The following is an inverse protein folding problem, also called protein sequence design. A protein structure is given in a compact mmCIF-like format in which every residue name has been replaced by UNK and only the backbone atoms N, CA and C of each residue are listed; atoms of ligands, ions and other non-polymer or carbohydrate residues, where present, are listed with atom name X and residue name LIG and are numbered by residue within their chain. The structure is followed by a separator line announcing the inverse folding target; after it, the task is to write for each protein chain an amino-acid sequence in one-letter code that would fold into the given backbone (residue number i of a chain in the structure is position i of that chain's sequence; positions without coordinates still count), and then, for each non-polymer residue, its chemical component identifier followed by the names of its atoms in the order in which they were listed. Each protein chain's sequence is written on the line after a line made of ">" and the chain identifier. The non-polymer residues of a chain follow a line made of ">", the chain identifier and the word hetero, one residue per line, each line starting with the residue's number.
data_IF_187089369677
#
_entry.id   IF_187089369677
#
_cell.length_a   1.000
_cell.length_b   1.000
_cell.length_c   1.000
_cell.angle_alpha   90.00
_cell.angle_beta   90.00
_cell.angle_gamma   90.00
#
_symmetry.space_group_name_H-M   'P 1'
#
loop_
_entity.id
_entity.type
_entity.pdbx_description
1 polymer ?
#
# COMPACT_ATOMS: atom_id res chain seq x y z
N UNK A 1 0.25 -6.24 3.52
CA UNK A 1 0.20 -8.32 3.35
C UNK A 1 1.47 -8.64 3.89
N UNK A 2 2.21 -8.03 3.94
CA UNK A 2 3.50 -8.89 4.64
C UNK A 2 3.31 -9.19 5.77
N UNK A 3 3.10 -8.75 6.50
CA UNK A 3 2.71 -8.56 8.19
C UNK A 3 1.23 -9.09 8.68
N UNK A 4 0.31 -9.48 7.48
CA UNK A 4 -0.72 -10.26 7.72
C UNK A 4 -0.62 -11.18 8.60
N UNK A 5 0.63 -12.38 7.94
CA UNK A 5 0.35 -13.98 8.40
C UNK A 5 0.86 -13.39 9.80
N UNK A 6 1.90 -12.80 10.07
CA UNK A 6 2.38 -12.16 11.86
C UNK A 6 1.15 -11.90 13.05
N UNK A 7 1.01 -11.35 12.45
CA UNK A 7 -0.56 -10.58 12.78
C UNK A 7 -1.41 -12.00 12.98
N UNK A 8 -1.98 -12.45 12.26
CA UNK A 8 -3.01 -13.29 12.63
C UNK A 8 -2.73 -14.84 13.15
N UNK A 9 -1.55 -14.82 13.20
CA UNK A 9 -0.46 -15.84 13.90
C UNK A 9 -1.04 -15.58 15.53
N UNK A 10 -0.43 -14.44 15.63
CA UNK A 10 -0.47 -13.55 17.25
C UNK A 10 -2.03 -13.56 17.41
N UNK A 11 -2.43 -12.91 16.81
CA UNK A 11 -4.09 -12.89 16.97
C UNK A 11 -4.71 -14.21 17.40
N UNK A 12 -4.32 -16.16 16.65
CA UNK A 12 -5.17 -16.60 17.00
C UNK A 12 -4.09 -17.37 18.45
N UNK A 13 -3.41 -16.88 18.42
CA UNK A 13 -2.65 -17.22 20.34
C UNK A 13 -3.20 -16.56 21.34
N UNK A 14 -3.37 -15.59 21.21
CA UNK A 14 -3.81 -14.56 21.83
C UNK A 14 -6.01 -14.81 22.27
N UNK A 15 -6.07 -15.36 21.43
CA UNK A 15 -7.96 -14.69 21.04
C UNK A 15 -7.59 -16.35 21.19
N UNK A 16 -7.77 -17.59 21.02
CA UNK A 16 -8.34 -18.64 20.72
C UNK A 16 -9.82 -19.02 20.71
N UNK A 17 -10.67 -18.22 21.20
CA UNK A 17 -11.86 -18.83 21.54
C UNK A 17 -12.67 -17.39 20.75
N UNK A 18 -11.87 -17.46 19.97
CA UNK A 18 -12.74 -15.65 19.04
C UNK A 18 -12.58 -16.46 17.51
N UNK A 19 -13.53 -16.23 16.89
CA UNK A 19 -13.32 -16.71 15.02
C UNK A 19 -13.22 -15.04 14.52
N UNK A 20 -12.02 -15.28 13.93
CA UNK A 20 -11.29 -14.46 13.15
C UNK A 20 -11.33 -14.86 11.46
N UNK A 21 -11.84 -13.57 10.90
CA UNK A 21 -11.53 -14.00 9.68
C UNK A 21 -11.41 -12.83 8.83
N UNK A 22 -10.38 -12.76 8.06
CA UNK A 22 -9.45 -11.76 7.44
C UNK A 22 -9.63 -12.21 5.56
N UNK A 23 -9.80 -11.09 4.98
CA UNK A 23 -9.69 -10.78 3.34
C UNK A 23 -9.12 -9.29 2.85
N UNK A 24 -8.36 -9.45 1.72
CA UNK A 24 -7.33 -8.79 1.41
C UNK A 24 -8.35 -8.19 -0.19
N UNK A 25 -8.58 -7.10 -0.07
CA UNK A 25 -9.06 -6.02 -1.05
C UNK A 25 -8.36 -4.74 -1.44
N UNK A 26 -8.72 -4.23 -2.29
CA UNK A 26 -8.42 -2.86 -2.31
C UNK A 26 -8.74 -1.90 -1.47
N UNK A 27 -8.48 -0.63 -1.11
CA UNK A 27 -9.01 0.60 -0.19
C UNK A 27 -10.10 0.89 0.00
N UNK A 28 -10.80 1.17 -1.66
CA UNK A 28 -11.96 1.17 -2.51
C UNK A 28 -13.12 0.38 -1.82
N UNK A 29 -12.92 -0.83 -2.39
CA UNK A 29 -13.89 -2.16 -1.87
C UNK A 29 -13.34 -2.65 -0.21
N UNK A 30 -12.71 -2.08 0.41
CA UNK A 30 -12.72 -2.15 1.73
C UNK A 30 -13.25 -1.09 2.58
N UNK A 31 -13.33 0.09 1.76
CA UNK A 31 -14.71 0.74 2.14
C UNK A 31 -15.50 0.96 2.16
N UNK A 32 -16.25 0.11 1.15
CA UNK A 32 -17.26 0.02 0.74
C UNK A 32 -17.82 -1.72 1.54
N UNK A 33 -16.62 -2.16 1.65
CA UNK A 33 -17.78 -3.64 2.72
C UNK A 33 -17.86 -3.05 4.16
N UNK A 34 -16.84 -1.98 4.62
CA UNK A 34 -17.18 -1.26 6.12
C UNK A 34 -18.03 -0.64 5.74
N UNK A 35 -18.60 0.47 5.26
CA UNK A 35 -19.63 0.76 5.00
C UNK A 35 -21.52 0.02 4.99
N UNK A 36 -20.61 -0.56 4.94
CA UNK A 36 -22.02 -2.19 4.33
C UNK A 36 -22.00 -2.98 5.50
N UNK A 37 -21.27 -2.71 6.78
CA UNK A 37 -21.10 -4.18 7.73
C UNK A 37 -20.83 -5.27 7.44
N UNK A 38 -20.10 -5.50 6.25
CA UNK A 38 -19.53 -7.03 5.90
C UNK A 38 -18.05 -6.88 6.75
N UNK A 39 -17.94 -5.84 7.04
CA UNK A 39 -16.36 -5.96 8.05
C UNK A 39 -16.47 -5.15 9.27
N UNK A 40 -16.08 -5.73 10.26
CA UNK A 40 -15.82 -5.20 11.82
C UNK A 40 -14.79 -4.04 11.31
N UNK A 41 -13.59 -4.06 11.20
CA UNK A 41 -13.12 -2.91 10.71
C UNK A 41 -11.67 -3.69 9.95
N UNK A 42 -10.97 -1.86 9.58
CA UNK A 42 -10.05 -2.78 8.26
C UNK A 42 -8.69 -2.11 8.54
N UNK A 43 -7.36 -2.34 8.02
CA UNK A 43 -6.50 -1.25 7.86
C UNK A 43 -6.22 -1.17 6.05
N UNK A 44 -6.53 0.32 5.83
CA UNK A 44 -6.42 0.66 4.64
C UNK A 44 -5.70 1.58 4.44
N UNK A 45 -5.04 1.88 3.11
CA UNK A 45 -4.04 2.99 2.87
C UNK A 45 -5.04 4.12 1.98
N UNK A 46 -4.66 5.34 2.34
CA UNK A 46 -5.38 6.86 2.10
C UNK A 46 -6.98 6.91 1.76
N UNK A 47 -7.13 6.70 3.23
CA UNK A 47 -9.00 7.23 3.56
C UNK A 47 -9.52 7.97 2.69
N UNK A 48 -10.94 7.91 1.92
CA UNK A 48 -11.54 8.68 1.69
C UNK A 48 -12.14 9.47 2.69
N UNK A 49 -12.63 10.71 3.36
CA UNK A 49 -13.27 11.26 4.14
C UNK A 49 -14.87 10.91 3.77
N UNK A 50 -15.43 10.51 5.32
CA UNK A 50 -16.74 10.15 4.86
C UNK A 50 -17.19 10.30 6.49
N UNK A 51 -18.44 10.84 6.61
CA UNK A 51 -18.96 10.97 7.99
C UNK A 51 -19.91 9.54 8.63
N UNK A 52 -19.90 8.38 8.01
CA UNK A 52 -20.24 7.38 8.14
C UNK A 52 -19.01 6.15 8.69
N UNK A 53 -17.89 6.50 9.04
CA UNK A 53 -16.70 6.30 9.26
C UNK A 53 -15.94 6.57 10.38
N UNK A 54 -15.02 5.87 11.16
CA UNK A 54 -13.84 6.51 11.85
C UNK A 54 -12.48 6.16 11.42
N UNK A 55 -11.48 7.12 10.77
CA UNK A 55 -10.30 6.67 10.66
C UNK A 55 -9.20 6.92 11.53
N UNK A 56 -8.22 6.34 11.84
CA UNK A 56 -7.52 6.30 12.96
C UNK A 56 -6.31 6.51 12.37
N UNK A 57 -5.32 7.08 12.20
CA UNK A 57 -3.92 7.04 11.76
C UNK A 57 -3.26 5.92 12.47
N UNK A 58 -2.39 5.01 11.71
CA UNK A 58 -1.32 4.07 12.10
C UNK A 58 -0.12 4.01 12.17
N UNK A 59 0.26 4.01 10.91
CA UNK A 59 1.82 4.69 10.20
C UNK A 59 1.94 4.70 9.00
N UNK A 60 2.81 5.48 8.73
CA UNK A 60 3.37 5.73 7.16
C UNK A 60 4.45 4.77 6.97
N UNK A 61 4.47 4.67 4.95
CA UNK A 61 5.39 3.84 4.35
C UNK A 61 5.39 4.75 3.01
N UNK A 62 7.08 4.99 2.81
CA UNK A 62 7.58 5.11 1.52
C UNK A 62 7.10 4.55 0.41
N UNK A 63 7.13 5.04 -1.04
CA UNK A 63 7.29 4.14 -1.99
C UNK A 63 8.42 4.22 -2.64
N UNK A 64 8.73 3.20 -3.34
CA UNK A 64 10.04 3.38 -4.09
C UNK A 64 9.74 2.60 -5.74
N UNK A 65 10.32 3.70 -6.32
CA UNK A 65 10.48 3.71 -7.89
C UNK A 65 11.73 2.58 -8.05
N UNK A 66 10.78 1.41 -8.65
CA UNK A 66 11.84 0.00 -9.21
C UNK A 66 11.95 -0.42 -10.35
N UNK A 67 13.05 -0.26 -11.39
CA UNK A 67 13.12 -1.12 -12.41
C UNK A 67 13.98 -2.76 -12.41
N UNK A 68 13.88 -3.05 -13.54
CA UNK A 68 14.93 -3.95 -13.54
C UNK A 68 16.11 -3.15 -13.48
N UNK A 69 18.12 -3.55 -14.03
CA UNK A 69 19.19 -2.84 -13.72
C UNK A 69 19.63 -2.92 -15.26
N UNK A 70 18.80 -3.38 -16.41
CA UNK A 70 18.80 -3.30 -17.60
C UNK A 70 17.79 -2.48 -18.27
N UNK A 71 16.86 -1.66 -17.55
CA UNK A 71 16.08 -0.67 -17.75
C UNK A 71 16.38 0.79 -17.28
N UNK A 72 17.09 1.61 -18.43
CA UNK A 72 17.40 3.30 -18.49
C UNK A 72 18.91 2.82 -17.81
N UNK A 73 19.84 1.89 -18.40
CA UNK A 73 21.01 1.95 -18.13
C UNK A 73 22.01 3.21 -17.99
N UNK A 74 22.67 3.56 -16.30
CA UNK A 74 23.82 4.24 -16.28
C UNK A 74 22.74 5.65 -15.88
N UNK A 75 21.19 5.70 -15.82
CA UNK A 75 20.27 6.75 -15.29
C UNK A 75 19.49 6.22 -13.80
N UNK A 76 20.05 6.83 -12.77
CA UNK A 76 20.09 6.11 -11.33
C UNK A 76 18.99 7.61 -11.02
N UNK A 77 18.61 8.66 -11.78
CA UNK A 77 17.85 9.45 -11.02
C UNK A 77 17.14 10.38 -12.65
N UNK A 78 15.37 10.09 -12.04
CA UNK A 78 14.57 10.97 -12.98
C UNK A 78 13.99 12.16 -12.20
N UNK A 79 13.70 13.00 -12.63
CA UNK A 79 12.71 14.36 -12.55
C UNK A 79 11.00 13.45 -12.61
N UNK A 80 9.95 13.96 -12.01
CA UNK A 80 8.83 13.88 -12.10
C UNK A 80 8.39 13.55 -13.40
N UNK A 81 8.51 14.50 -14.23
CA UNK A 81 8.41 14.96 -15.71
C UNK A 81 8.82 13.45 -16.13
N UNK A 82 10.08 12.93 -16.19
CA UNK A 82 10.76 12.13 -17.39
C UNK A 82 10.22 11.25 -16.49
N UNK A 83 9.90 10.71 -15.14
CA UNK A 83 9.40 9.07 -14.89
C UNK A 83 8.43 9.10 -15.34
N UNK A 84 6.93 10.09 -15.65
CA UNK A 84 5.91 10.31 -16.54
C UNK A 84 6.44 9.60 -17.81
N UNK A 85 7.05 10.13 -18.53
CA UNK A 85 7.78 9.58 -19.81
C UNK A 85 7.62 8.15 -19.74
N UNK A 86 8.04 7.38 -19.05
CA UNK A 86 8.15 5.80 -18.90
C UNK A 86 7.50 5.09 -18.40
N UNK A 87 7.58 4.24 -18.95
CA UNK A 87 6.89 2.93 -19.09
C UNK A 87 6.28 2.49 -17.56
N UNK A 88 5.07 3.24 -17.07
CA UNK A 88 4.40 3.11 -15.90
C UNK A 88 3.87 1.37 -15.22
N UNK A 89 4.16 0.76 -14.47
CA UNK A 89 3.35 -0.47 -14.05
C UNK A 89 2.89 -0.32 -13.09
N UNK A 90 2.02 0.18 -12.92
CA UNK A 90 0.75 0.55 -11.64
C UNK A 90 -0.15 -0.72 -11.36
N UNK A 91 -0.40 0.00 -9.64
CA UNK A 91 -1.99 -0.94 -9.32
C UNK A 91 -3.09 -0.48 -9.98
N UNK A 92 -3.74 -1.05 -9.78
CA UNK A 92 -5.43 -0.78 -10.35
C UNK A 92 -6.07 0.29 -9.71
N UNK A 93 -7.24 1.12 -10.64
CA UNK A 93 -8.03 2.01 -9.81
C UNK A 93 -8.96 2.06 -8.57
N UNK A 94 -8.37 2.82 -7.43
CA UNK A 94 -9.40 2.05 -6.12
C UNK A 94 -8.04 1.51 -5.32
N UNK A 95 -7.11 1.09 -5.55
CA UNK A 95 -5.53 0.78 -4.69
C UNK A 95 -5.47 2.59 -3.93
N UNK A 96 -4.94 2.28 -2.57
CA UNK A 96 -4.51 3.68 -2.17
C UNK A 96 -3.01 3.43 -2.59
N UNK A 97 -2.06 2.52 -2.89
CA UNK A 97 -0.91 2.68 -3.57
C UNK A 97 -1.13 4.06 -4.53
N UNK A 98 -1.65 2.96 -5.40
CA UNK A 98 -2.11 3.94 -6.76
C UNK A 98 -2.43 5.48 -6.64
N UNK A 99 -3.16 5.95 -5.60
CA UNK A 99 -3.72 7.27 -4.99
C UNK A 99 -2.63 7.98 -4.74
N UNK A 100 -1.97 7.51 -3.82
CA UNK A 100 -0.13 7.96 -3.57
C UNK A 100 0.45 8.25 -4.81
N UNK A 101 0.78 7.20 -5.79
CA UNK A 101 1.54 7.88 -6.85
C UNK A 101 0.73 8.74 -7.54
N UNK A 102 -0.68 9.26 -8.04
CA UNK A 102 -1.08 10.23 -8.63
C UNK A 102 -1.12 11.35 -7.76
N UNK A 103 -1.79 11.67 -6.94
CA UNK A 103 -1.25 12.31 -5.73
C UNK A 103 0.21 13.15 -5.92
N UNK A 104 1.04 12.42 -5.60
CA UNK A 104 2.64 12.97 -6.20
C UNK A 104 3.19 13.44 -7.48
N UNK A 105 2.26 13.36 -8.56
CA UNK A 105 2.37 13.46 -9.44
C UNK A 105 1.37 14.76 -9.92
N UNK A 106 0.15 14.53 -9.35
CA UNK A 106 -0.68 15.79 -9.43
C UNK A 106 -0.80 17.27 -8.78
N UNK A 107 0.47 16.50 -7.46
CA UNK A 107 0.87 17.79 -7.03
C UNK A 107 1.72 18.82 -8.06
N UNK A 108 2.63 18.18 -8.70
CA UNK A 108 3.46 18.90 -9.80
C UNK A 108 3.15 18.75 -11.13
N UNK A 109 1.54 19.01 -11.10
CA UNK A 109 0.90 19.06 -12.33
C UNK A 109 1.37 18.41 -13.38
N UNK A 110 1.94 16.81 -13.29
CA UNK A 110 2.40 16.08 -14.25
C UNK A 110 1.80 14.84 -14.72
N UNK A 111 0.71 15.27 -15.71
CA UNK A 111 -0.35 13.58 -16.08
C UNK A 111 0.86 12.56 -16.34
N UNK A 112 0.11 12.00 -15.91
CA UNK A 112 0.65 10.52 -15.70
C UNK A 112 -0.34 9.25 -16.61
N UNK A 113 0.06 8.04 -17.69
CA UNK A 113 -0.69 6.99 -17.77
C UNK A 113 -0.01 5.46 -17.91
N UNK A 114 -0.88 4.73 -16.96
CA UNK A 114 -0.02 3.26 -16.94
C UNK A 114 0.11 2.83 -17.99
N UNK A 115 1.32 1.85 -18.81
CA UNK A 115 1.62 0.73 -19.28
C UNK A 115 0.96 -0.01 -18.89
N UNK A 116 0.84 -0.77 -17.70
CA UNK A 116 0.08 -1.75 -17.45
C UNK A 116 -0.57 -1.18 -15.88
N UNK A 117 -1.38 -1.86 -16.14
CA UNK A 117 -2.40 -1.76 -14.93
C UNK A 117 -2.81 -3.50 -14.21
N UNK A 118 -2.41 -3.30 -12.90
CA UNK A 118 -2.95 -4.64 -12.37
C UNK A 118 -3.07 -5.13 -10.76
N UNK A 119 -4.07 -5.48 -10.44
CA UNK A 119 -4.24 -5.90 -8.98
C UNK A 119 -3.60 -6.97 -8.10
N UNK A 120 -2.47 -7.21 -9.02
CA UNK A 120 -1.65 -7.89 -8.18
C UNK A 120 -0.04 -7.24 -8.04
N UNK A 121 0.03 -6.74 -7.16
CA UNK A 121 1.82 -6.78 -6.84
C UNK A 121 2.46 -7.48 -7.46
N UNK A 122 2.73 -8.96 -7.20
CA UNK A 122 3.69 -10.16 -7.72
C UNK A 122 3.70 -9.58 -9.42
N UNK A 123 2.05 -9.41 -9.99
CA UNK A 123 2.73 -9.33 -11.25
C UNK A 123 3.11 -7.98 -11.75
N UNK A 124 3.21 -7.19 -11.27
CA UNK A 124 3.66 -5.91 -11.36
C UNK A 124 5.51 -6.45 -11.11
N UNK A 125 5.69 -6.76 -9.95
CA UNK A 125 7.22 -7.18 -9.79
C UNK A 125 7.83 -7.72 -10.63
N UNK A 126 7.13 -9.12 -11.34
CA UNK A 126 7.61 -10.08 -12.54
C UNK A 126 7.65 -8.70 -13.93
N UNK A 127 6.96 -8.21 -14.14
CA UNK A 127 7.21 -7.40 -15.45
C UNK A 127 8.19 -6.40 -15.47
N UNK A 128 8.62 -5.53 -13.96
CA UNK A 128 9.46 -4.98 -13.48
C UNK A 128 10.84 -5.52 -13.93
N UNK A 129 11.00 -6.75 -13.51
CA UNK A 129 11.96 -7.58 -12.93
C UNK A 129 12.52 -8.02 -15.19
N UNK A 130 11.47 -8.28 -15.49
CA UNK A 130 11.65 -8.36 -16.85
C UNK A 130 11.88 -7.54 -17.67
N UNK A 131 12.01 -5.89 -17.09
CA UNK A 131 12.52 -4.73 -17.89
C UNK A 131 11.33 -3.99 -18.61
N UNK A 132 10.05 -4.54 -18.45
CA UNK A 132 8.94 -3.98 -19.06
C UNK A 132 8.66 -2.13 -18.70
N UNK A 133 9.33 -1.80 -17.58
CA UNK A 133 9.21 -0.24 -17.15
C UNK A 133 9.60 -0.50 -15.89
N UNK A 134 8.91 1.12 -15.27
CA UNK A 134 9.11 1.46 -13.29
C UNK A 134 8.12 1.08 -12.75
N UNK A 135 8.04 0.41 -11.68
CA UNK A 135 6.49 0.26 -10.60
C UNK A 135 7.07 1.04 -9.65
N UNK A 136 6.10 2.29 -9.00
CA UNK A 136 6.41 2.13 -7.43
C UNK A 136 5.18 1.91 -6.56
N UNK A 137 5.91 1.17 -5.44
CA UNK A 137 5.45 0.00 -4.63
C UNK A 137 6.20 0.23 -3.25
N UNK A 138 5.60 -0.15 -1.97
CA UNK A 138 6.08 0.30 -0.94
C UNK A 138 7.23 -0.43 -0.41
N UNK A 139 8.31 0.33 0.14
CA UNK A 139 9.82 0.04 0.11
C UNK A 139 9.66 -1.09 0.86
N UNK A 140 9.04 -1.55 1.30
CA UNK A 140 9.33 -3.05 2.42
C UNK A 140 8.84 -4.19 1.32
N UNK A 141 7.94 -3.83 0.24
CA UNK A 141 7.96 -5.17 -0.90
C UNK A 141 9.13 -5.07 -1.69
N UNK A 142 10.07 -4.45 -1.80
CA UNK A 142 10.53 -4.57 -3.14
C UNK A 142 12.17 -4.62 -2.59
N UNK A 143 12.52 -3.76 -0.80
CA UNK A 143 13.54 -4.02 -0.48
C UNK A 143 14.68 -5.28 -1.16
N UNK A 144 13.98 -6.43 -0.77
CA UNK A 144 14.67 -7.85 -1.05
C UNK A 144 15.11 -8.06 -2.60
N UNK A 145 14.51 -7.36 -3.45
CA UNK A 145 14.63 -7.46 -4.87
C UNK A 145 15.58 -6.53 -5.25
N UNK A 146 15.60 -5.56 -4.30
CA UNK A 146 16.82 -4.30 -4.68
C UNK A 146 17.65 -4.82 -3.93
N UNK A 147 17.90 -5.62 -3.30
CA UNK A 147 19.01 -6.29 -1.95
C UNK A 147 19.77 -7.36 -2.96
N UNK A 148 18.70 -8.09 -3.50
CA UNK A 148 19.18 -9.18 -4.40
C UNK A 148 19.87 -9.18 -6.09
N UNK A 149 19.77 -7.32 -6.23
CA UNK A 149 19.96 -7.24 -7.82
C UNK A 149 19.10 -6.92 -8.75
N UNK A 150 17.88 -8.27 -8.40
CA UNK A 150 17.04 -8.17 -9.47
C UNK A 150 16.25 -7.31 -10.06
N UNK A 151 16.12 -6.08 -8.90
CA UNK A 151 15.89 -4.83 -9.36
C UNK A 151 16.46 -3.88 -9.09
N UNK A 152 16.53 -2.79 -9.49
CA UNK A 152 17.45 -1.15 -8.93
C UNK A 152 16.43 0.13 -8.14
N UNK A 153 16.74 0.50 -7.55
CA UNK A 153 15.83 1.31 -7.01
C UNK A 153 16.14 3.17 -7.63
N UNK A 154 15.54 3.64 -8.34
CA UNK A 154 15.31 5.00 -8.73
C UNK A 154 15.13 6.33 -8.24
N UNK A 155 15.89 7.23 -8.12
CA UNK A 155 15.70 8.50 -6.94
C UNK A 155 15.13 9.14 -7.95
N UNK A 156 13.69 9.56 -7.10
CA UNK A 156 12.69 10.85 -8.29
C UNK A 156 12.94 11.92 -7.55
N UNK A 157 13.24 12.93 -8.06
CA UNK A 157 13.57 14.75 -8.05
C UNK A 157 12.08 15.34 -8.44
N UNK A 158 11.75 15.96 -7.16
CA UNK A 158 10.66 16.92 -7.08
C UNK A 158 9.51 16.26 -7.08
N UNK A 159 9.55 14.86 -6.10
CA UNK A 159 8.78 13.95 -5.83
C UNK A 159 8.64 13.07 -4.83
N UNK A 160 8.08 12.75 -3.93
CA UNK A 160 7.74 12.13 -2.82
C UNK A 160 6.82 11.47 -2.80
N UNK A 161 6.51 9.97 -2.59
CA UNK A 161 5.48 9.24 -2.75
C UNK A 161 6.12 8.10 -1.28
N UNK A 162 4.59 8.47 -0.03
CA UNK A 162 3.95 7.84 0.55
C UNK A 162 2.48 7.80 0.65
N UNK A 163 2.46 6.62 1.68
CA UNK A 163 0.96 6.17 1.61
C UNK A 163 1.17 6.17 3.27
N UNK A 164 -0.37 6.44 3.87
CA UNK A 164 -0.76 6.62 5.36
C UNK A 164 -1.38 4.98 5.39
N UNK A 165 -1.27 4.35 6.12
CA UNK A 165 -2.32 3.48 7.00
C UNK A 165 -3.21 4.00 8.07
N UNK A 166 -4.87 3.71 7.35
CA UNK A 166 -5.55 4.14 8.84
C UNK A 166 -6.22 2.69 9.21
N UNK A 167 -6.56 2.68 10.90
CA UNK A 167 -7.44 1.59 11.15
C UNK A 167 -8.87 2.07 10.92
N UNK A 168 -10.09 1.78 10.07
CA UNK A 168 -11.24 2.38 10.00
C UNK A 168 -12.29 1.34 10.14
N UNK A 169 -13.41 1.49 10.91
CA UNK A 169 -14.50 0.97 10.98
C UNK A 169 -15.62 2.05 11.37
N UNK A 170 -16.63 1.47 10.65
CA UNK A 170 -17.96 1.76 10.77
C UNK A 170 -18.20 2.76 12.26
N UNK A 171 -19.00 4.16 12.40
CA UNK A 171 -18.99 5.05 13.19
C UNK A 171 -19.87 4.34 14.15
N UNK A 172 -21.22 3.54 14.08
CA UNK A 172 -21.93 3.45 14.80
C UNK A 172 -21.76 1.90 15.20
N UNK A 173 -20.22 1.57 14.55
CA UNK A 173 -19.73 -0.56 15.04
C UNK A 173 -19.51 -0.35 16.90
N UNK A 174 -20.59 -1.22 17.56
CA UNK A 174 -19.90 -1.36 18.71
C UNK A 174 -18.80 -2.25 18.92
N UNK A 175 -18.04 -1.68 19.23
CA UNK A 175 -16.62 -2.69 19.88
C UNK A 175 -16.57 -3.67 21.28
N UNK A 176 -16.75 -5.00 21.09
CA UNK A 176 -16.40 -6.23 22.08
C UNK A 176 -14.98 -6.18 22.57
N UNK A 177 -14.98 -6.45 23.39
CA UNK A 177 -13.53 -6.72 24.83
C UNK A 177 -12.35 -7.36 23.31
N UNK A 178 -12.80 -8.32 22.94
CA UNK A 178 -12.15 -9.35 22.14
C UNK A 178 -11.67 -8.39 20.71
N UNK A 179 -12.54 -7.44 19.87
CA UNK A 179 -12.40 -6.26 19.02
C UNK A 179 -11.15 -5.12 19.53
N UNK A 180 -11.72 -4.90 20.66
CA UNK A 180 -10.71 -3.56 21.12
C UNK A 180 -8.70 -4.13 22.03
N UNK A 181 -8.87 -5.70 21.66
CA UNK A 181 -7.75 -6.61 22.18
C UNK A 181 -7.12 -6.00 20.69
N UNK A 182 -7.93 -7.16 19.29
CA UNK A 182 -7.53 -7.22 18.12
C UNK A 182 -6.58 -6.03 17.43
N UNK A 183 -7.59 -4.90 17.84
CA UNK A 183 -7.54 -3.07 17.51
C UNK A 183 -5.74 -2.99 17.77
N UNK A 184 -5.71 -3.21 19.36
CA UNK A 184 -4.40 -3.33 20.26
C UNK A 184 -3.44 -4.00 19.83
N UNK A 185 -3.41 -5.36 19.04
CA UNK A 185 -2.52 -6.02 18.65
C UNK A 185 -1.75 -5.16 17.03
N UNK A 186 -2.90 -4.89 16.64
CA UNK A 186 -2.95 -4.01 15.26
C UNK A 186 -1.80 -2.79 14.98
N UNK A 187 -2.34 -2.01 16.48
CA UNK A 187 -1.56 -0.93 16.28
C UNK A 187 0.01 -1.10 17.04
N UNK A 188 -0.08 -2.08 18.07
CA UNK A 188 1.53 -2.90 18.47
C UNK A 188 2.27 -3.32 17.05
N UNK A 189 1.75 -3.84 16.24
CA UNK A 189 2.74 -4.36 14.91
C UNK A 189 2.66 -3.59 14.01
N UNK A 190 1.80 -2.47 13.52
CA UNK A 190 1.58 -1.97 12.79
C UNK A 190 2.08 -0.36 13.31
N UNK A 191 1.85 0.34 14.37
CA UNK A 191 2.29 1.55 14.80
C UNK A 191 3.70 1.72 14.81
N UNK A 192 4.77 0.82 15.23
CA UNK A 192 6.19 0.79 15.45
C UNK A 192 6.90 1.15 14.01
N UNK A 193 6.27 1.28 12.92
CA UNK A 193 7.18 1.97 11.45
C UNK A 193 6.96 3.45 11.17
N UNK A 194 8.09 3.96 12.25
CA UNK A 194 8.46 5.75 12.02
C UNK A 194 9.83 5.34 12.10
N UNK A 195 10.19 4.98 10.74
CA UNK A 195 11.44 5.68 10.04
C UNK A 195 11.24 6.26 8.74
#
# INVERSE_FOLDING_TARGET
>A
ETRLAEILVHLVAELPEMEIRACVQNSRETERMILQNELDFAVVDNVTLSPHYLAEPLCGESLAAVCAPVYLPGKDTLTLAELAGERLLLREQGSGTRSSVEAGFQQAGVPIRPAVESISTAALLSCARAGLGITLLPRSLVERDVARGSLRELTVVGGSFCRNYFLVRHRGKYLTDGMRRVIQVLREHLGDTQT
#
